data_IF_221273621752
#
_entry.id   IF_221273621752
#
_cell.length_a   1.000
_cell.length_b   1.000
_cell.length_c   1.000
_cell.angle_alpha   90.00
_cell.angle_beta   90.00
_cell.angle_gamma   90.00
#
_symmetry.space_group_name_H-M   'P 1'
#
loop_
_entity.id
_entity.type
_entity.pdbx_description
1 polymer ?
#
# COMPACT_ATOMS: atom_id res chain seq x y z
N UNK A 1 18.81 3.48 0.46
CA UNK A 1 19.55 1.56 0.42
C UNK A 1 18.39 0.57 1.80
N UNK A 2 19.05 -0.98 0.87
CA UNK A 2 18.25 -1.75 1.15
C UNK A 2 17.72 -1.81 2.72
N UNK A 3 18.21 -1.67 3.44
CA UNK A 3 17.94 -1.57 5.07
C UNK A 3 17.01 -0.75 5.36
N UNK A 4 16.49 0.65 4.52
CA UNK A 4 16.05 1.52 4.97
C UNK A 4 14.48 1.21 4.37
N UNK A 5 14.51 0.32 3.36
CA UNK A 5 13.38 -0.12 2.69
C UNK A 5 12.04 -1.09 3.97
N UNK A 6 13.38 -2.12 4.32
CA UNK A 6 12.94 -2.75 5.12
C UNK A 6 12.46 -2.27 6.77
N UNK A 7 13.19 -1.69 7.45
CA UNK A 7 12.51 -0.26 8.54
C UNK A 7 11.41 -0.32 7.80
N UNK A 8 10.93 0.43 6.99
CA UNK A 8 10.00 1.32 6.76
C UNK A 8 8.40 0.40 5.93
N UNK A 9 9.20 -0.75 5.58
CA UNK A 9 7.76 -1.58 5.20
C UNK A 9 7.38 -2.78 5.81
N UNK A 10 8.79 -2.99 6.43
CA UNK A 10 8.84 -4.83 6.98
C UNK A 10 8.67 -5.15 8.38
N UNK A 11 8.32 -3.90 9.15
CA UNK A 11 8.58 -3.93 10.66
C UNK A 11 7.18 -3.35 11.01
N UNK A 12 6.12 -3.59 10.18
CA UNK A 12 4.84 -2.59 10.22
C UNK A 12 3.56 -3.79 10.11
N UNK A 13 2.82 -3.67 10.68
CA UNK A 13 1.33 -4.46 10.34
C UNK A 13 0.21 -3.60 9.22
N UNK A 14 0.27 -2.52 9.12
CA UNK A 14 -0.37 -1.93 8.43
C UNK A 14 0.28 -0.26 7.52
N UNK A 15 0.11 -0.16 6.54
CA UNK A 15 -0.18 0.49 5.70
C UNK A 15 -0.94 1.80 5.57
N UNK A 16 -0.96 2.76 5.76
CA UNK A 16 -1.63 3.86 5.40
C UNK A 16 -1.38 4.66 4.81
N UNK A 17 -1.95 4.50 3.13
CA UNK A 17 -1.93 5.63 1.73
C UNK A 17 -2.70 6.15 1.10
N UNK A 18 -2.27 7.38 2.26
CA UNK A 18 -3.78 8.63 1.97
C UNK A 18 -3.62 9.60 0.96
N UNK A 19 -2.87 8.71 -0.33
CA UNK A 19 -3.06 9.73 -1.65
C UNK A 19 -3.91 9.96 -2.49
N UNK A 20 -4.30 10.64 -2.98
CA UNK A 20 -4.92 11.34 -4.05
C UNK A 20 -4.35 11.09 -5.74
N UNK A 21 -2.77 10.83 -5.95
CA UNK A 21 -2.27 11.33 -6.85
C UNK A 21 -1.16 10.51 -6.69
N UNK A 22 -1.14 9.25 -7.80
CA UNK A 22 -0.16 8.36 -7.65
C UNK A 22 -0.23 7.62 -9.16
N UNK A 23 1.31 7.53 -9.92
CA UNK A 23 1.10 7.36 -10.87
C UNK A 23 1.50 5.24 -11.21
N UNK A 24 1.92 5.01 -10.33
CA UNK A 24 3.05 3.24 -10.02
C UNK A 24 2.31 2.19 -8.96
N UNK A 25 1.80 3.32 -8.34
CA UNK A 25 1.42 2.20 -6.71
C UNK A 25 2.23 1.61 -6.02
N UNK A 26 3.38 2.12 -6.31
CA UNK A 26 4.73 1.43 -5.81
C UNK A 26 4.88 1.28 -4.13
N UNK A 27 3.97 2.48 -3.22
CA UNK A 27 3.79 2.08 -2.16
C UNK A 27 3.40 0.74 -1.70
N UNK A 28 1.78 0.86 -2.49
CA UNK A 28 1.07 -0.37 -2.05
C UNK A 28 1.90 -1.58 -2.68
N UNK A 29 2.37 -1.98 -3.72
CA UNK A 29 2.68 -2.66 -4.09
C UNK A 29 3.99 -3.41 -3.22
N UNK A 30 4.73 -2.38 -2.52
CA UNK A 30 5.93 -2.96 -1.36
C UNK A 30 5.60 -3.08 -0.01
N UNK A 31 4.26 -2.76 0.58
CA UNK A 31 3.84 -2.85 1.76
C UNK A 31 3.56 -4.15 1.39
N UNK A 32 2.60 -4.24 0.54
CA UNK A 32 1.60 -6.31 0.27
C UNK A 32 3.24 -6.81 0.00
N UNK A 33 4.42 -6.43 -0.38
CA UNK A 33 5.48 -7.14 -0.40
C UNK A 33 6.14 -7.79 0.50
N UNK A 34 6.29 -7.15 1.65
CA UNK A 34 6.06 -7.40 3.27
C UNK A 34 4.77 -7.87 4.06
N UNK A 35 3.84 -8.02 3.17
CA UNK A 35 2.86 -8.79 4.18
C UNK A 35 1.77 -7.91 4.88
N UNK A 36 2.06 -6.74 4.53
CA UNK A 36 1.66 -5.75 5.55
C UNK A 36 0.24 -5.22 4.53
N UNK A 37 -0.93 -5.40 5.18
CA UNK A 37 -2.25 -4.77 4.21
C UNK A 37 -2.19 -3.40 4.07
N UNK A 38 -3.33 -2.73 3.16
CA UNK A 38 -3.01 -1.43 3.39
C UNK A 38 -4.30 -0.67 3.05
N UNK A 39 -4.53 0.63 3.81
CA UNK A 39 -5.40 1.23 3.77
C UNK A 39 -5.29 2.39 2.82
N UNK A 40 -6.49 2.98 1.39
CA UNK A 40 -5.98 3.85 0.43
C UNK A 40 -7.44 4.49 -0.02
N UNK A 41 -7.24 5.35 -0.56
CA UNK A 41 -8.86 6.09 -1.41
C UNK A 41 -8.92 5.00 -2.69
N UNK A 42 -9.81 4.99 -2.96
CA UNK A 42 -10.42 4.04 -4.09
C UNK A 42 -10.56 5.11 -5.18
N UNK A 43 -9.07 5.19 -5.48
CA UNK A 43 -8.66 5.75 -7.14
C UNK A 43 -7.65 4.55 -7.89
N UNK A 44 -8.05 4.72 -9.25
CA UNK A 44 -7.80 4.01 -10.33
C UNK A 44 -6.98 3.34 -10.31
N UNK A 45 -5.44 4.21 -10.10
CA UNK A 45 -4.52 3.29 -9.92
C UNK A 45 -4.13 2.45 -8.49
N UNK A 46 -4.64 2.70 -7.39
CA UNK A 46 -4.49 1.75 -6.14
C UNK A 46 -5.38 0.70 -6.27
N UNK A 47 -6.78 1.07 -6.89
CA UNK A 47 -7.56 0.01 -7.28
C UNK A 47 -7.14 -1.25 -7.80
N UNK A 48 -6.24 -1.05 -9.32
CA UNK A 48 -5.37 -2.03 -10.30
C UNK A 48 -4.83 -2.77 -8.93
N UNK A 49 -4.13 -2.92 -8.11
CA UNK A 49 -3.43 -2.93 -7.03
C UNK A 49 -3.69 -3.43 -5.57
N UNK A 50 -5.01 -2.97 -5.05
CA UNK A 50 -5.62 -3.03 -3.72
C UNK A 50 -6.71 -3.66 -4.14
N UNK A 51 -7.39 -4.49 -3.58
CA UNK A 51 -8.72 -5.05 -3.92
C UNK A 51 -9.52 -5.04 -2.80
N UNK A 52 -10.26 -4.36 -2.19
CA UNK A 52 -10.99 -4.32 -1.01
C UNK A 52 -11.62 -5.06 -0.56
N UNK A 53 -11.00 -5.79 0.51
CA UNK A 53 -11.19 -6.82 1.80
C UNK A 53 -10.59 -8.14 1.64
N UNK A 54 -9.89 -8.06 0.15
CA UNK A 54 -8.83 -9.08 -0.03
C UNK A 54 -7.26 -9.11 0.37
N UNK A 55 -6.50 -7.74 0.31
CA UNK A 55 -5.28 -7.48 0.61
C UNK A 55 -5.30 -6.05 1.18
N UNK A 56 -6.39 -5.65 1.53
CA UNK A 56 -6.56 -3.84 1.82
C UNK A 56 -7.87 -3.45 2.30
N UNK A 57 -7.82 -2.25 2.55
CA UNK A 57 -9.50 -1.34 2.51
C UNK A 57 -9.04 -0.16 1.68
N UNK A 58 -10.15 0.02 0.74
CA UNK A 58 -10.23 1.20 -0.14
C UNK A 58 -11.65 1.99 0.31
N UNK A 59 -10.70 3.31 0.81
CA UNK A 59 -11.90 4.36 1.22
C UNK A 59 -12.32 5.32 0.49
N UNK A 60 -13.44 5.62 0.31
CA UNK A 60 -14.13 6.74 -0.63
C UNK A 60 -12.66 8.05 -0.57
#
# INVERSE_FOLDING_TARGET
PADRQELIFGHHDLTLWPTLVESAALVGLTSLSMGAPVIAFDHPVVGDVIKDGRNGVLIP
#
